data_IF_584524049584
#
_entry.id   IF_584524049584
#
_cell.length_a   1.000
_cell.length_b   1.000
_cell.length_c   1.000
_cell.angle_alpha   90.00
_cell.angle_beta   90.00
_cell.angle_gamma   90.00
#
_symmetry.space_group_name_H-M   'P 1'
#
loop_
_entity.id
_entity.type
_entity.pdbx_description
1 polymer ?
#
# COMPACT_ATOMS: atom_id res chain seq x y z
N UNK A 1 -25.54 0.73 8.19
CA UNK A 1 -23.75 0.99 8.17
C UNK A 1 -23.34 2.14 8.98
N UNK A 2 -22.95 2.02 10.15
CA UNK A 2 -23.01 2.71 11.39
C UNK A 2 -21.74 3.47 10.59
N UNK A 3 -21.59 4.83 10.31
CA UNK A 3 -20.33 6.13 10.11
C UNK A 3 -20.39 5.87 11.94
N UNK A 4 -19.03 5.24 12.12
CA UNK A 4 -18.33 5.67 13.06
C UNK A 4 -18.10 6.96 13.42
N UNK A 5 -18.94 7.83 14.35
CA UNK A 5 -18.71 9.09 14.90
C UNK A 5 -17.38 9.08 15.47
N UNK A 6 -16.64 9.84 15.77
CA UNK A 6 -15.64 10.88 16.90
C UNK A 6 -15.30 11.70 17.22
N UNK A 7 -15.50 11.88 17.98
CA UNK A 7 -15.47 13.91 19.01
C UNK A 7 -13.71 14.06 19.18
N UNK A 8 -13.67 15.35 19.03
CA UNK A 8 -12.47 15.33 20.23
C UNK A 8 -12.60 17.03 20.32
N UNK A 9 -12.13 17.41 21.73
CA UNK A 9 -12.39 19.01 21.84
C UNK A 9 -10.60 19.37 22.01
N UNK A 10 -9.92 20.47 21.49
CA UNK A 10 -8.97 20.62 20.71
C UNK A 10 -9.38 22.48 21.44
N UNK A 11 -8.06 22.79 21.94
CA UNK A 11 -7.63 24.09 22.29
C UNK A 11 -7.19 24.37 21.46
N UNK A 12 -7.14 25.88 21.46
CA UNK A 12 -6.48 27.01 20.42
C UNK A 12 -6.42 28.42 20.92
N UNK A 13 -5.00 29.33 21.13
CA UNK A 13 -5.21 30.38 20.63
C UNK A 13 -4.68 30.73 19.21
N UNK A 14 -5.33 31.97 19.29
CA UNK A 14 -4.92 33.26 17.88
C UNK A 14 -3.38 32.81 17.44
N UNK A 15 -3.48 32.48 16.39
CA UNK A 15 -1.98 32.36 15.31
C UNK A 15 -1.37 30.62 16.28
N UNK A 16 -1.85 30.23 16.99
CA UNK A 16 -1.27 28.48 17.44
C UNK A 16 -2.23 27.88 16.24
N UNK A 17 -1.25 26.66 16.27
CA UNK A 17 -1.45 25.30 15.72
C UNK A 17 -1.47 24.19 17.12
N UNK A 18 -2.92 23.65 16.38
CA UNK A 18 -3.22 22.01 17.41
C UNK A 18 -2.88 21.36 16.77
N UNK A 19 -2.92 20.04 17.74
CA UNK A 19 -2.95 18.54 16.39
C UNK A 19 -4.13 17.58 17.35
N UNK A 20 -4.88 17.02 16.67
CA UNK A 20 -6.14 16.09 16.91
C UNK A 20 -5.76 14.88 16.31
N UNK A 21 -6.04 14.10 17.32
CA UNK A 21 -5.83 12.58 16.35
C UNK A 21 -7.34 11.81 16.97
N UNK A 22 -7.83 11.52 15.81
CA UNK A 22 -9.11 10.53 15.77
C UNK A 22 -8.90 9.20 15.93
N UNK A 23 -9.54 8.38 16.53
CA UNK A 23 -9.41 6.56 16.81
C UNK A 23 -10.11 6.57 15.60
N UNK A 24 -9.93 5.61 14.97
CA UNK A 24 -10.75 4.81 14.08
C UNK A 24 -9.78 3.86 12.53
N UNK A 25 -8.58 4.42 12.40
CA UNK A 25 -7.38 3.92 12.86
C UNK A 25 -6.48 4.72 12.38
N UNK A 26 -5.87 5.70 13.16
CA UNK A 26 -4.59 6.62 13.11
C UNK A 26 -3.66 5.47 13.31
N UNK A 27 -3.01 4.77 12.77
CA UNK A 27 -2.21 3.78 12.39
C UNK A 27 -1.14 4.74 11.44
N UNK A 28 -0.31 4.85 12.51
CA UNK A 28 1.17 5.45 10.84
C UNK A 28 1.68 4.18 9.81
N UNK A 29 0.48 3.29 9.69
CA UNK A 29 0.82 2.19 8.98
C UNK A 29 -0.79 0.94 8.85
N UNK A 30 -1.56 1.31 7.69
CA UNK A 30 -2.35 0.80 7.64
C UNK A 30 -1.57 -0.60 6.55
N UNK A 31 -2.50 -1.97 6.44
CA UNK A 31 -2.67 -3.25 6.03
C UNK A 31 -3.34 -3.53 4.57
N UNK A 32 -3.11 -3.52 3.64
CA UNK A 32 -4.38 -4.19 2.73
C UNK A 32 -4.41 -5.43 3.00
N UNK A 33 -6.25 -5.62 2.97
CA UNK A 33 -6.67 -6.49 3.03
C UNK A 33 -6.72 -7.77 1.97
N UNK A 34 -6.30 -7.67 0.84
CA UNK A 34 -5.74 -8.25 -0.43
C UNK A 34 -4.48 -8.59 -0.39
N UNK A 35 -4.18 -10.09 -0.60
CA UNK A 35 -2.77 -10.59 -0.65
C UNK A 35 -2.78 -11.06 -1.96
N UNK A 36 -1.42 -10.88 -2.28
CA UNK A 36 -1.07 -12.51 -3.33
C UNK A 36 -1.07 -13.78 -2.70
N UNK A 37 -1.70 -14.67 -3.16
CA UNK A 37 -0.98 -16.10 -3.24
C UNK A 37 0.02 -17.06 -4.39
N UNK A 38 0.62 -17.51 -4.20
CA UNK A 38 1.74 -18.35 -4.71
C UNK A 38 1.29 -19.57 -4.41
N UNK A 39 1.63 -20.60 -5.33
CA UNK A 39 2.24 -21.69 -5.44
C UNK A 39 3.46 -21.98 -4.62
N UNK A 40 3.48 -23.80 -4.32
CA UNK A 40 4.60 -23.85 -3.59
C UNK A 40 5.88 -23.90 -4.25
N UNK A 41 6.57 -23.34 -3.43
CA UNK A 41 8.14 -23.14 -3.81
C UNK A 41 8.30 -22.24 -5.07
N UNK A 42 6.62 -21.16 -5.85
CA UNK A 42 6.84 -20.39 -6.78
C UNK A 42 7.11 -19.28 -6.08
N UNK A 43 7.09 -18.49 -7.42
CA UNK A 43 7.22 -16.68 -7.07
C UNK A 43 6.43 -16.31 -7.88
N UNK A 44 5.63 -16.70 -9.42
CA UNK A 44 5.09 -16.55 -10.33
C UNK A 44 3.98 -15.87 -9.65
N UNK A 45 3.19 -14.89 -10.30
CA UNK A 45 1.80 -14.28 -10.00
C UNK A 45 0.75 -14.81 -10.92
N UNK A 46 0.11 -15.61 -10.75
CA UNK A 46 -1.01 -16.03 -11.15
C UNK A 46 -1.88 -14.77 -11.60
N UNK A 47 -2.73 -14.95 -12.93
CA UNK A 47 -3.72 -14.08 -13.49
C UNK A 47 -5.04 -13.85 -12.63
N UNK A 48 -5.43 -14.73 -11.62
CA UNK A 48 -6.21 -15.40 -11.13
C UNK A 48 -5.93 -13.84 -9.81
N UNK A 49 -5.02 -13.74 -9.54
CA UNK A 49 -4.47 -12.12 -9.08
C UNK A 49 -4.73 -10.90 -9.13
N UNK A 50 -5.06 -10.96 -9.95
CA UNK A 50 -5.60 -9.50 -10.93
C UNK A 50 -6.11 -8.38 -9.84
N UNK A 51 -7.87 -9.54 -9.53
CA UNK A 51 -8.38 -8.73 -8.55
C UNK A 51 -7.79 -7.78 -7.51
N UNK A 52 -7.08 -8.57 -6.83
CA UNK A 52 -6.30 -8.59 -5.75
C UNK A 52 -5.38 -6.78 -5.93
N UNK A 53 -4.79 -7.47 -6.68
CA UNK A 53 -3.38 -6.12 -7.08
C UNK A 53 -4.64 -4.89 -7.61
N UNK A 54 -5.99 -4.98 -8.11
CA UNK A 54 -7.09 -3.64 -8.28
C UNK A 54 -7.12 -2.74 -7.46
N UNK A 55 -7.02 -3.74 -6.09
CA UNK A 55 -7.51 -2.82 -4.60
C UNK A 55 -6.40 -2.25 -4.43
N UNK A 56 -5.26 -3.31 -4.40
CA UNK A 56 -3.47 -2.52 -3.84
C UNK A 56 -3.28 -1.28 -4.79
N UNK A 57 -3.74 -1.56 -6.09
CA UNK A 57 -3.29 -0.43 -6.16
C UNK A 57 -3.99 1.11 -6.53
N UNK A 58 -6.00 0.83 -6.26
CA UNK A 58 -6.74 1.46 -5.91
C UNK A 58 -6.07 2.50 -4.32
N UNK A 59 -5.61 1.99 -3.51
CA UNK A 59 -5.33 1.98 -1.90
C UNK A 59 -3.83 3.30 -2.03
N UNK A 60 -3.22 2.78 -3.47
CA UNK A 60 -2.12 3.79 -3.24
C UNK A 60 -1.96 4.83 -4.45
N UNK A 61 -3.13 4.95 -4.74
CA UNK A 61 -3.29 5.87 -6.38
C UNK A 61 -4.80 6.80 -6.61
N UNK A 62 -5.72 6.61 -5.54
CA UNK A 62 -6.49 7.15 -5.49
C UNK A 62 -7.08 7.69 -4.49
N UNK A 63 -6.49 9.11 -4.31
CA UNK A 63 -6.37 10.44 -2.82
C UNK A 63 -7.97 10.22 -2.91
N UNK A 64 -8.89 10.44 -3.84
CA UNK A 64 -10.28 10.81 -3.37
C UNK A 64 -11.59 9.68 -3.78
N UNK A 65 -12.66 9.88 -3.09
CA UNK A 65 -14.14 8.97 -3.25
C UNK A 65 -14.44 9.30 -4.67
N UNK A 66 -14.02 10.14 -5.15
CA UNK A 66 -14.43 10.24 -6.98
C UNK A 66 -14.02 9.95 -7.45
N UNK A 67 -12.22 9.21 -7.38
CA UNK A 67 -11.55 8.24 -8.52
C UNK A 67 -11.61 8.26 -9.55
N UNK A 68 -11.13 10.15 -10.21
CA UNK A 68 -11.44 10.81 -11.33
C UNK A 68 -9.64 10.87 -11.60
N UNK A 69 -8.74 11.22 -10.39
CA UNK A 69 -8.01 11.88 -10.66
C UNK A 69 -6.51 10.29 -9.67
N UNK A 70 -5.67 9.84 -10.61
CA UNK A 70 -5.01 9.22 -10.59
C UNK A 70 -3.16 9.40 -10.52
N UNK A 71 -3.14 9.60 -9.12
CA UNK A 71 -1.96 10.04 -8.81
C UNK A 71 -1.55 9.26 -7.46
N UNK A 72 0.07 9.29 -7.09
CA UNK A 72 0.19 9.05 -5.92
C UNK A 72 0.00 9.79 -4.90
N UNK A 73 -0.81 8.72 -4.05
CA UNK A 73 -1.12 9.43 -2.61
C UNK A 73 0.13 10.16 -2.09
N UNK A 74 0.15 11.42 -1.68
CA UNK A 74 1.39 11.88 -1.31
C UNK A 74 1.90 11.45 -0.07
N UNK A 75 1.26 11.20 0.90
CA UNK A 75 1.39 10.54 2.64
C UNK A 75 0.87 9.64 2.55
N UNK A 76 0.80 8.35 1.46
CA UNK A 76 1.15 7.05 1.67
C UNK A 76 2.01 6.22 0.76
N UNK A 77 2.89 5.62 2.13
CA UNK A 77 4.31 5.08 1.16
C UNK A 77 3.86 2.98 1.28
N UNK A 78 3.66 2.75 0.81
CA UNK A 78 3.93 1.64 0.25
C UNK A 78 5.27 0.64 0.84
N UNK A 79 4.59 -0.54 1.34
CA UNK A 79 5.92 -1.34 1.70
C UNK A 79 5.53 -3.08 1.32
N UNK A 80 6.17 -3.70 0.59
CA UNK A 80 5.54 -5.20 0.21
C UNK A 80 6.34 -6.19 0.63
N UNK A 81 5.65 -6.82 1.89
CA UNK A 81 6.11 -7.56 2.42
C UNK A 81 5.53 -9.43 2.23
N UNK A 82 6.81 -10.27 1.57
CA UNK A 82 6.83 -11.58 1.51
C UNK A 82 6.72 -12.31 2.24
N UNK A 83 5.77 -13.82 2.55
CA UNK A 83 6.31 -15.05 3.31
C UNK A 83 6.19 -16.17 2.55
N UNK A 84 6.66 -17.13 3.20
CA UNK A 84 6.52 -18.55 2.98
C UNK A 84 5.40 -19.09 4.11
N UNK A 85 5.49 -20.37 3.18
CA UNK A 85 5.07 -21.57 4.58
C UNK A 85 6.30 -21.87 5.08
N UNK A 86 5.83 -23.37 6.26
CA UNK A 86 7.11 -23.54 7.31
C UNK A 86 7.46 -24.75 6.66
N UNK A 87 7.29 -25.02 5.01
CA UNK A 87 8.03 -26.57 4.91
C UNK A 87 9.56 -25.95 3.94
N UNK A 88 10.20 -26.72 4.72
CA UNK A 88 11.71 -26.51 3.99
C UNK A 88 12.79 -25.53 4.73
N UNK A 89 14.13 -25.32 4.48
CA UNK A 89 14.72 -24.49 5.07
C UNK A 89 15.01 -23.03 5.35
N UNK A 90 14.88 -22.40 6.40
CA UNK A 90 14.57 -21.04 7.09
C UNK A 90 15.52 -20.44 6.01
N UNK A 91 16.58 -20.57 5.63
CA UNK A 91 17.07 -20.19 4.51
C UNK A 91 16.48 -19.82 3.37
N UNK A 92 15.94 -20.83 2.16
CA UNK A 92 15.28 -20.78 1.47
C UNK A 92 13.89 -20.62 1.16
N UNK A 93 13.27 -20.37 2.50
CA UNK A 93 12.24 -19.44 2.73
C UNK A 93 12.30 -18.42 2.75
N UNK A 94 13.34 -17.70 3.84
CA UNK A 94 13.98 -16.00 3.61
C UNK A 94 13.87 -15.83 1.85
N UNK A 95 15.45 -16.42 1.31
CA UNK A 95 14.94 -16.20 0.01
C UNK A 95 14.00 -16.20 -1.42
N UNK A 96 12.94 -17.17 -0.48
CA UNK A 96 11.48 -17.34 -1.95
C UNK A 96 10.84 -16.20 -1.36
N UNK A 97 10.66 -15.43 -0.05
CA UNK A 97 9.69 -14.71 0.19
C UNK A 97 10.39 -13.33 -0.29
N UNK A 98 11.57 -13.24 -0.02
CA UNK A 98 12.03 -11.99 -1.27
C UNK A 98 11.89 -12.00 -2.79
N UNK A 99 11.62 -13.06 -2.83
CA UNK A 99 11.90 -13.17 -4.71
C UNK A 99 9.81 -13.29 -4.99
N UNK A 100 8.95 -13.82 -3.89
CA UNK A 100 7.54 -12.89 -4.10
C UNK A 100 7.69 -11.73 -4.15
N UNK A 101 8.01 -10.94 -2.94
CA UNK A 101 8.04 -9.60 -2.74
C UNK A 101 8.43 -8.43 -4.21
N UNK A 102 9.26 -8.89 -4.51
CA UNK A 102 9.72 -8.85 -5.97
C UNK A 102 9.05 -8.71 -7.02
N UNK A 103 8.56 -10.05 -7.07
CA UNK A 103 7.97 -10.71 -8.54
C UNK A 103 6.37 -9.33 -8.41
N UNK A 104 6.08 -8.94 -7.33
CA UNK A 104 4.89 -7.71 -6.78
C UNK A 104 5.02 -6.44 -7.05
N UNK A 105 6.21 -6.71 -6.75
CA UNK A 105 7.34 -5.28 -7.00
C UNK A 105 7.30 -4.66 -8.45
N UNK A 106 7.59 -5.67 -9.17
CA UNK A 106 7.54 -5.63 -10.85
C UNK A 106 6.28 -5.43 -11.26
N UNK A 107 5.61 -5.95 -11.06
CA UNK A 107 3.94 -5.11 -11.53
C UNK A 107 3.88 -3.90 -11.16
N UNK A 108 4.45 -3.34 -9.78
CA UNK A 108 3.89 -1.46 -10.03
C UNK A 108 4.69 -0.77 -10.70
N UNK A 109 6.20 -1.32 -11.20
CA UNK A 109 7.17 -0.65 -11.81
C UNK A 109 6.47 -0.76 -13.46
N UNK A 110 6.51 -2.71 -13.94
CA UNK A 110 6.10 -3.03 -15.20
C UNK A 110 7.52 -3.19 -15.69
N UNK A 111 8.85 -3.78 -14.48
CA UNK A 111 10.00 -3.94 -14.76
C UNK A 111 10.06 -5.94 -14.97
N UNK A 112 9.82 -6.15 -16.57
CA UNK A 112 10.20 -7.47 -16.97
C UNK A 112 11.61 -8.07 -16.72
N UNK A 113 12.93 -6.94 -16.59
CA UNK A 113 13.76 -7.73 -16.03
C UNK A 113 13.87 -8.45 -14.59
N UNK A 114 13.17 -8.14 -13.96
CA UNK A 114 12.97 -8.39 -12.53
C UNK A 114 12.10 -9.81 -12.77
N UNK A 115 11.35 -10.06 -13.53
CA UNK A 115 10.63 -11.28 -13.85
C UNK A 115 11.59 -12.00 -14.68
N UNK A 116 12.89 -12.01 -15.62
CA UNK A 116 13.08 -12.42 -16.29
C UNK A 116 14.24 -13.34 -15.67
N UNK A 117 14.72 -12.24 -14.48
CA UNK A 117 15.76 -12.96 -13.03
C UNK A 117 15.39 -14.45 -12.34
N UNK A 118 13.52 -13.74 -12.48
CA UNK A 118 12.91 -15.02 -11.47
C UNK A 118 13.04 -16.07 -12.56
N UNK A 119 12.22 -16.01 -13.48
CA UNK A 119 12.20 -17.02 -14.45
C UNK A 119 13.88 -18.25 -14.64
N UNK A 120 14.60 -17.20 -14.60
CA UNK A 120 15.76 -17.96 -14.61
C UNK A 120 16.27 -18.66 -13.33
N UNK A 121 16.26 -18.20 -12.11
CA UNK A 121 16.55 -18.14 -10.70
C UNK A 121 15.61 -19.28 -10.26
N UNK A 122 14.23 -19.71 -10.60
CA UNK A 122 13.36 -20.53 -10.33
C UNK A 122 12.50 -21.38 -11.72
N UNK A 123 13.83 -21.48 -12.70
CA UNK A 123 13.61 -22.22 -13.82
C UNK A 123 11.78 -22.22 -14.08
N UNK A 124 11.04 -21.37 -14.13
CA UNK A 124 10.24 -21.26 -15.14
C UNK A 124 10.01 -22.19 -16.50
N UNK A 125 8.49 -22.25 -17.22
CA UNK A 125 9.26 -23.08 -17.98
C UNK A 125 7.73 -22.81 -19.00
N UNK A 126 7.82 -23.61 -19.71
CA UNK A 126 6.49 -23.98 -20.84
C UNK A 126 5.35 -23.48 -19.98
N UNK A 127 4.72 -23.87 -18.58
CA UNK A 127 3.66 -23.65 -17.80
C UNK A 127 3.60 -22.38 -17.57
N UNK A 128 4.18 -21.32 -17.05
CA UNK A 128 4.03 -19.88 -16.78
C UNK A 128 4.60 -19.31 -18.18
N UNK A 129 5.16 -19.21 -18.89
CA UNK A 129 5.01 -18.94 -20.60
C UNK A 129 3.89 -19.10 -21.24
N UNK A 130 2.96 -20.30 -20.97
CA UNK A 130 1.85 -20.46 -21.58
C UNK A 130 0.71 -19.65 -20.92
N UNK A 131 0.79 -19.70 -19.77
CA UNK A 131 0.06 -18.40 -18.70
C UNK A 131 -0.22 -17.07 -19.37
N UNK A 132 1.24 -16.80 -18.79
CA UNK A 132 1.26 -15.63 -19.58
C UNK A 132 0.57 -14.90 -21.07
N UNK A 133 1.04 -15.68 -22.03
CA UNK A 133 0.73 -15.41 -23.52
C UNK A 133 -0.60 -15.83 -23.54
N UNK A 134 -1.21 -16.73 -22.90
CA UNK A 134 -3.29 -17.04 -22.94
C UNK A 134 -3.67 -15.61 -22.56
N UNK A 135 -2.91 -15.10 -21.64
CA UNK A 135 -3.83 -13.45 -21.68
C UNK A 135 -3.42 -12.41 -21.98
N UNK A 136 -2.03 -12.22 -23.07
CA UNK A 136 -1.89 -11.33 -23.81
C UNK A 136 -1.22 -11.56 -25.03
N UNK A 137 -1.46 -12.75 -25.70
CA UNK A 137 -1.40 -12.83 -27.19
C UNK A 137 -2.52 -13.77 -27.25
N UNK A 138 -2.52 -14.92 -28.14
CA UNK A 138 -3.31 -16.11 -28.71
C UNK A 138 -2.99 -17.56 -28.25
N UNK A 139 -3.18 -17.38 -26.89
CA UNK A 139 -2.64 -18.90 -25.86
C UNK A 139 -2.62 -19.97 -26.41
N UNK A 140 -1.80 -20.50 -25.93
CA UNK A 140 -1.40 -22.27 -26.19
C UNK A 140 -0.81 -23.00 -27.26
N UNK A 141 -0.24 -21.84 -28.30
CA UNK A 141 0.33 -22.04 -29.19
C UNK A 141 1.49 -22.45 -29.07
N UNK A 142 1.93 -23.86 -29.08
CA UNK A 142 3.38 -24.80 -29.07
C UNK A 142 4.43 -23.73 -29.42
N UNK A 143 4.52 -23.91 -30.67
CA UNK A 143 5.73 -22.72 -31.38
C UNK A 143 6.00 -21.66 -30.75
N UNK A 144 4.82 -20.89 -30.39
CA UNK A 144 5.02 -19.56 -29.59
C UNK A 144 5.31 -19.35 -28.43
N UNK A 145 5.65 -20.07 -27.71
CA UNK A 145 6.09 -20.99 -26.39
C UNK A 145 7.39 -21.28 -26.37
N UNK A 146 7.68 -21.95 -27.60
CA UNK A 146 9.28 -22.60 -27.55
C UNK A 146 10.02 -21.10 -27.91
N UNK A 147 8.96 -20.48 -28.67
CA UNK A 147 10.32 -18.75 -29.23
C UNK A 147 10.48 -18.29 -27.68
N UNK A 148 9.30 -17.94 -27.11
CA UNK A 148 9.68 -17.17 -25.69
C UNK A 148 10.74 -18.11 -24.78
N UNK A 149 10.59 -19.72 -24.61
CA UNK A 149 11.91 -20.01 -23.83
C UNK A 149 13.36 -20.09 -24.44
N UNK A 150 13.32 -20.24 -25.69
CA UNK A 150 14.36 -19.70 -26.69
C UNK A 150 15.12 -18.57 -26.92
N UNK A 151 14.13 -17.06 -26.99
CA UNK A 151 14.56 -15.82 -26.85
C UNK A 151 13.91 -15.07 -26.28
N UNK A 152 15.69 -14.85 -25.09
CA UNK A 152 15.34 -13.49 -24.31
C UNK A 152 14.43 -12.81 -24.73
N UNK A 153 14.90 -12.49 -25.58
CA UNK A 153 14.13 -10.64 -25.85
C UNK A 153 11.97 -10.67 -25.66
N UNK A 154 12.04 -11.54 -26.78
CA UNK A 154 10.37 -12.40 -27.19
C UNK A 154 10.20 -12.62 -25.74
N UNK A 155 10.55 -13.19 -24.62
CA UNK A 155 10.43 -13.49 -23.32
C UNK A 155 10.36 -12.45 -22.19
N UNK A 156 10.88 -11.22 -22.48
CA UNK A 156 11.10 -9.94 -21.65
C UNK A 156 10.05 -9.42 -22.19
N UNK A 157 9.39 -9.53 -23.69
CA UNK A 157 8.24 -8.59 -23.76
C UNK A 157 7.22 -9.34 -23.70
N UNK A 158 7.05 -10.64 -23.86
CA UNK A 158 5.97 -11.34 -23.02
C UNK A 158 5.81 -10.98 -21.58
N UNK A 159 6.85 -10.62 -20.71
CA UNK A 159 6.40 -10.25 -19.50
C UNK A 159 6.08 -8.76 -19.41
N UNK A 160 6.62 -8.33 -19.94
CA UNK A 160 6.20 -6.42 -20.21
C UNK A 160 4.53 -6.84 -20.45
N UNK A 161 4.13 -7.13 -21.42
CA UNK A 161 2.85 -7.16 -21.64
C UNK A 161 1.93 -7.97 -20.70
N UNK A 162 2.54 -8.73 -20.28
CA UNK A 162 1.97 -9.47 -19.37
C UNK A 162 2.08 -9.01 -17.95
N UNK A 163 2.93 -8.07 -17.24
CA UNK A 163 3.16 -6.93 -16.27
C UNK A 163 1.90 -5.62 -16.20
N UNK A 164 1.75 -5.47 -17.58
CA UNK A 164 0.72 -4.46 -18.28
C UNK A 164 -0.71 -4.89 -17.45
N UNK A 165 -0.81 -6.30 -18.35
CA UNK A 165 -2.28 -7.17 -17.83
C UNK A 165 -2.45 -7.30 -16.65
N UNK A 166 -1.14 -7.58 -15.72
CA UNK A 166 -1.98 -7.17 -14.39
C UNK A 166 -2.14 -5.94 -13.51
N UNK A 167 -1.94 -4.83 -14.21
CA UNK A 167 -1.93 -3.74 -13.43
C UNK A 167 -3.64 -3.51 -14.06
N UNK A 168 -3.86 -2.41 -13.31
CA UNK A 168 -5.31 -2.55 -13.51
C UNK A 168 -5.84 -1.15 -14.78
N UNK A 169 -6.59 -1.99 -15.24
CA UNK A 169 -6.74 -1.08 -16.72
C UNK A 169 -7.32 0.56 -16.98
N UNK A 170 -7.80 1.08 -15.45
CA UNK A 170 -7.46 2.32 -15.34
C UNK A 170 -6.61 2.88 -15.01
N UNK A 171 -5.57 2.19 -14.65
CA UNK A 171 -4.16 3.38 -13.85
C UNK A 171 -3.63 3.65 -15.54
N UNK A 172 -3.63 4.92 -16.25
CA UNK A 172 -3.07 5.19 -17.38
C UNK A 172 -1.66 4.71 -17.38
N UNK A 173 -1.20 4.07 -18.86
CA UNK A 173 0.02 3.92 -19.13
C UNK A 173 0.80 5.50 -19.19
N UNK A 174 1.77 5.66 -18.70
CA UNK A 174 2.89 7.31 -18.72
C UNK A 174 3.81 7.04 -18.84
N UNK A 175 5.00 7.58 -19.31
CA UNK A 175 5.83 7.26 -18.70
C UNK A 175 6.49 9.03 -18.04
N UNK A 176 7.20 8.74 -16.92
CA UNK A 176 7.40 7.24 -15.81
C UNK A 176 6.23 6.37 -16.12
N UNK A 177 5.63 5.51 -15.76
CA UNK A 177 4.78 4.42 -14.99
C UNK A 177 4.20 5.05 -13.39
N UNK A 178 3.16 5.41 -13.76
CA UNK A 178 2.41 5.63 -12.73
C UNK A 178 2.48 4.74 -11.00
N UNK A 179 3.09 5.04 -10.26
CA UNK A 179 3.04 3.82 -9.28
C UNK A 179 2.99 4.91 -7.71
N UNK A 180 2.67 3.79 -6.53
CA UNK A 180 2.46 4.80 -5.27
C UNK A 180 3.83 4.63 -4.95
N UNK A 181 3.48 6.02 -4.08
CA UNK A 181 4.51 6.23 -3.38
C UNK A 181 5.97 5.21 -2.55
N UNK A 182 6.41 5.15 -2.04
CA UNK A 182 7.37 4.06 -1.77
C UNK A 182 7.98 4.34 -0.30
N UNK A 183 8.44 3.39 0.48
CA UNK A 183 8.91 3.81 1.59
C UNK A 183 10.60 4.27 1.10
N UNK A 184 11.65 4.60 1.81
CA UNK A 184 12.18 5.35 1.23
C UNK A 184 13.70 3.87 1.78
N UNK A 185 13.43 3.22 2.47
CA UNK A 185 14.50 2.61 2.73
C UNK A 185 13.71 0.91 3.05
N UNK A 186 14.02 -0.04 2.87
CA UNK A 186 14.80 -0.43 1.70
C UNK A 186 14.57 -0.22 0.54
N UNK A 187 15.34 -0.20 -0.99
CA UNK A 187 14.64 0.48 -2.24
C UNK A 187 15.44 -0.71 -2.91
N UNK A 188 14.37 -1.83 -3.25
CA UNK A 188 13.34 -1.98 -3.85
C UNK A 188 12.36 -1.84 -1.97
N UNK A 189 11.25 -1.64 -1.92
CA UNK A 189 10.19 -1.17 -0.99
C UNK A 189 9.89 -2.69 -0.43
N UNK A 190 10.48 -3.84 -0.03
CA UNK A 190 10.02 -4.83 0.11
C UNK A 190 10.62 -5.32 1.32
N UNK A 191 10.39 -6.10 1.92
CA UNK A 191 10.43 -7.54 2.92
C UNK A 191 10.43 -8.97 2.73
N UNK A 192 11.33 -9.78 3.00
CA UNK A 192 11.38 -11.19 3.22
C UNK A 192 10.99 -11.45 4.56
N UNK A 193 10.15 -12.11 5.01
CA UNK A 193 9.86 -12.53 6.07
C UNK A 193 9.68 -14.40 6.52
N UNK A 194 10.22 -14.98 5.22
CA UNK A 194 10.32 -16.41 5.31
C UNK A 194 9.05 -17.06 5.64
N UNK A 195 9.47 -17.82 6.52
CA UNK A 195 8.39 -18.48 7.35
C UNK A 195 8.06 -18.17 8.98
N UNK A 196 8.17 -16.58 9.29
CA UNK A 196 8.54 -16.52 10.14
C UNK A 196 6.55 -15.30 10.45
N UNK A 197 5.97 -15.13 11.45
CA UNK A 197 4.78 -14.54 11.17
C UNK A 197 3.73 -15.53 10.29
N UNK A 198 3.48 -17.00 10.56
CA UNK A 198 2.43 -17.58 10.03
C UNK A 198 0.96 -17.41 10.06
N UNK A 199 -0.05 -16.79 9.12
CA UNK A 199 -0.77 -17.07 9.47
C UNK A 199 -1.96 -18.46 10.29
N UNK A 200 -1.56 -19.59 9.55
CA UNK A 200 -1.86 -20.81 10.36
C UNK A 200 -0.68 -21.44 10.62
N UNK A 201 -0.21 -21.52 11.61
CA UNK A 201 0.86 -22.15 12.66
C UNK A 201 0.37 -23.85 12.24
N UNK A 202 1.30 -24.29 11.33
CA UNK A 202 1.46 -25.55 10.64
C UNK A 202 3.09 -26.49 10.55
N UNK A 203 3.81 -26.05 11.45
CA UNK A 203 5.38 -26.58 10.85
C UNK A 203 5.33 -27.22 9.93
N UNK A 204 4.85 -28.50 9.82
CA UNK A 204 5.33 -29.81 8.57
C UNK A 204 4.15 -30.26 7.93
N UNK A 205 3.57 -28.68 8.21
CA UNK A 205 2.34 -28.68 6.60
C UNK A 205 2.55 -27.47 5.80
N UNK A 206 2.11 -27.87 4.40
CA UNK A 206 2.19 -26.81 3.25
C UNK A 206 0.15 -26.11 3.54
N UNK A 207 0.85 -24.92 3.79
CA UNK A 207 -0.12 -24.02 3.81
C UNK A 207 -0.44 -22.96 2.86
N UNK A 208 -1.07 -23.17 1.98
CA UNK A 208 -1.46 -22.21 0.85
C UNK A 208 -1.69 -20.60 1.24
N UNK A 209 -2.18 -19.94 2.25
CA UNK A 209 -2.79 -18.86 2.93
C UNK A 209 -0.94 -18.61 3.46
N UNK A 210 -0.37 -18.81 3.61
CA UNK A 210 0.96 -18.54 4.43
C UNK A 210 1.53 -17.62 2.97
N UNK A 211 1.67 -18.71 1.73
CA UNK A 211 2.26 -18.50 0.98
C UNK A 211 2.20 -17.56 0.08
N UNK A 212 2.29 -15.65 0.78
CA UNK A 212 1.74 -14.61 0.40
C UNK A 212 2.85 -13.71 -0.13
N UNK A 213 1.98 -12.76 -0.34
CA UNK A 213 2.29 -11.12 -0.46
C UNK A 213 1.24 -10.17 0.22
N UNK A 214 1.84 -9.45 1.29
CA UNK A 214 0.84 -8.98 2.03
C UNK A 214 1.27 -6.86 1.64
N UNK A 215 0.71 -6.14 1.88
CA UNK A 215 0.92 -4.35 1.66
C UNK A 215 0.46 -3.64 2.18
N UNK A 216 1.27 -2.94 2.65
CA UNK A 216 1.27 -1.97 3.90
C UNK A 216 1.54 -0.61 3.43
N UNK A 217 0.88 0.28 3.82
CA UNK A 217 0.87 1.87 3.90
C UNK A 217 1.13 2.77 4.64
N UNK A 218 2.38 3.08 4.74
CA UNK A 218 2.73 4.22 5.74
C UNK A 218 2.77 5.50 5.58
N UNK A 219 2.19 6.26 6.83
CA UNK A 219 2.15 7.61 6.50
C UNK A 219 3.34 8.33 6.74
N UNK A 220 4.70 7.63 7.18
CA UNK A 220 6.02 8.06 7.40
C UNK A 220 6.75 7.16 5.90
N UNK A 221 7.38 8.03 5.15
CA UNK A 221 8.13 7.42 4.19
C UNK A 221 9.51 6.82 4.62
N UNK A 222 9.77 7.01 6.22
CA UNK A 222 11.01 5.93 6.67
C UNK A 222 10.37 5.68 7.96
N UNK A 223 9.91 4.30 7.85
CA UNK A 223 9.50 3.57 9.10
C UNK A 223 10.40 2.66 9.94
N UNK A 224 11.65 3.27 9.44
CA UNK A 224 13.24 2.56 10.30
C UNK A 224 13.55 1.01 9.99
N UNK A 225 13.25 0.66 8.67
CA UNK A 225 13.38 -0.49 8.14
C UNK A 225 14.60 -0.31 7.41
N UNK A 226 15.76 -0.78 7.01
CA UNK A 226 17.31 -1.30 7.00
C UNK A 226 17.51 -1.50 5.89
N UNK A 227 16.88 -3.04 5.40
CA UNK A 227 16.85 -3.95 4.67
C UNK A 227 16.30 -4.98 4.54
N UNK A 228 16.01 -5.82 2.85
CA UNK A 228 15.19 -6.45 2.71
C UNK A 228 15.24 -7.80 3.93
N UNK A 229 15.86 -7.90 4.72
CA UNK A 229 15.95 -9.12 5.64
C UNK A 229 15.45 -8.38 7.33
N UNK A 230 15.33 -7.30 7.34
CA UNK A 230 14.83 -7.03 8.66
C UNK A 230 13.30 -7.05 8.89
N UNK A 231 12.58 -8.41 8.81
CA UNK A 231 11.88 -8.96 9.55
C UNK A 231 11.29 -8.49 10.41
N UNK A 232 10.15 -7.72 10.85
CA UNK A 232 9.86 -7.13 12.05
C UNK A 232 9.76 -8.07 13.11
N UNK A 233 9.67 -7.61 14.61
CA UNK A 233 9.18 -8.75 15.33
C UNK A 233 8.02 -8.97 15.48
N UNK A 234 7.06 -10.51 15.77
CA UNK A 234 5.93 -10.62 15.96
C UNK A 234 4.86 -9.04 16.29
N UNK A 235 5.59 -8.48 18.10
CA UNK A 235 4.83 -7.02 18.39
C UNK A 235 4.80 -6.15 17.44
N UNK A 236 6.05 -5.70 16.63
CA UNK A 236 6.04 -4.68 15.96
C UNK A 236 5.20 -4.65 14.80
N UNK A 237 5.01 -6.46 13.93
CA UNK A 237 3.94 -6.53 12.87
C UNK A 237 2.55 -6.65 12.86
N UNK A 238 2.18 -7.27 14.12
CA UNK A 238 0.90 -7.02 14.92
C UNK A 238 0.75 -5.53 15.10
N UNK A 239 1.28 -4.81 15.44
CA UNK A 239 1.18 -3.50 15.09
C UNK A 239 0.95 -2.81 13.80
N UNK A 240 1.07 -3.45 12.77
CA UNK A 240 1.26 -3.03 11.42
C UNK A 240 -0.54 -3.74 10.79
N UNK A 241 -0.80 -4.54 11.68
CA UNK A 241 -2.05 -5.31 11.22
C UNK A 241 -3.59 -4.78 11.13
N UNK A 242 -3.74 -3.01 11.50
CA UNK A 242 -5.13 -2.65 11.13
C UNK A 242 -5.15 -2.53 9.21
N UNK A 243 -6.21 -2.47 9.20
CA UNK A 243 -6.66 -2.86 7.68
C UNK A 243 -6.87 -1.14 7.45
N UNK A 244 -5.92 -1.26 6.06
CA UNK A 244 -6.59 0.16 5.63
C UNK A 244 -7.95 0.56 5.24
N UNK A 245 -8.38 1.36 5.62
CA UNK A 245 -10.35 1.40 5.28
C UNK A 245 -10.31 2.91 4.50
N UNK A 246 -11.12 2.39 3.52
CA UNK A 246 -11.77 3.60 2.48
C UNK A 246 -13.34 4.14 3.68
N UNK A 247 -13.29 3.70 5.00
CA UNK A 247 -14.31 3.98 5.92
C UNK A 247 -14.13 5.68 5.69
N UNK A 248 -15.31 6.25 5.99
CA UNK A 248 -14.99 7.85 5.77
C UNK A 248 -16.03 8.15 7.07
N UNK A 249 -15.20 8.75 7.76
CA UNK A 249 -15.88 8.54 9.25
C UNK A 249 -16.41 10.56 9.39
N UNK A 250 -17.39 10.50 10.37
CA UNK A 250 -18.20 12.28 10.79
C UNK A 250 -16.69 12.04 12.07
N UNK A 251 -16.08 13.26 11.73
CA UNK A 251 -15.71 13.74 12.45
C UNK A 251 -15.97 15.03 13.05
N UNK A 252 -16.25 15.01 14.26
CA UNK A 252 -16.95 16.23 15.50
C UNK A 252 -15.29 16.59 15.78
N UNK A 253 -15.62 17.82 16.02
CA UNK A 253 -14.28 19.09 16.61
C UNK A 253 -14.79 20.21 17.28
N UNK A 254 -14.79 20.23 18.42
CA UNK A 254 -14.68 21.16 19.44
C UNK A 254 -13.30 22.32 19.42
N UNK A 255 -13.72 23.38 19.25
CA UNK A 255 -12.62 24.44 19.44
C UNK A 255 -12.92 25.55 20.35
N UNK A 256 -12.11 25.07 21.26
CA UNK A 256 -11.73 26.55 22.48
C UNK A 256 -10.61 27.48 22.56
N UNK A 257 -11.24 28.14 22.97
CA UNK A 257 -9.96 29.64 23.37
C UNK A 257 -9.12 28.78 24.42
N UNK A 258 -8.33 29.72 24.61
CA UNK A 258 -7.28 29.51 25.94
C UNK A 258 -7.84 29.78 27.40
N UNK A 259 -8.99 30.58 27.38
CA UNK A 259 -9.98 30.18 28.29
C UNK A 259 -10.82 29.20 28.52
N UNK A 260 -10.71 28.29 27.41
CA UNK A 260 -11.70 27.39 27.61
C UNK A 260 -13.32 27.42 26.70
N UNK A 261 -13.61 28.78 26.24
CA UNK A 261 -14.51 29.02 25.87
C UNK A 261 -14.94 28.90 24.23
N UNK A 262 -16.15 28.30 24.10
CA UNK A 262 -16.29 28.03 22.35
C UNK A 262 -15.77 28.76 21.25
N UNK A 263 -14.89 28.56 20.54
CA UNK A 263 -13.97 29.11 19.69
C UNK A 263 -15.10 29.62 18.75
N UNK A 264 -15.86 30.55 17.74
CA UNK A 264 -16.26 30.71 17.09
C UNK A 264 -15.80 31.36 15.71
N UNK A 265 -15.05 30.78 14.57
CA UNK A 265 -14.39 31.50 14.00
C UNK A 265 -13.91 30.63 12.56
N UNK A 266 -12.94 31.00 11.88
CA UNK A 266 -12.69 30.15 10.83
C UNK A 266 -11.14 29.73 11.23
N UNK A 267 -11.09 28.39 10.42
CA UNK A 267 -10.32 27.80 10.68
C UNK A 267 -9.37 26.89 9.48
N UNK A 268 -8.05 26.34 9.21
CA UNK A 268 -7.80 25.34 8.19
C UNK A 268 -7.85 24.31 8.85
N UNK A 269 -8.07 23.29 8.18
CA UNK A 269 -8.03 21.81 8.37
C UNK A 269 -7.14 21.31 7.35
N UNK A 270 -5.90 20.83 7.94
CA UNK A 270 -5.68 19.63 6.89
C UNK A 270 -5.30 18.64 7.58
N UNK A 271 -6.15 18.16 6.24
CA UNK A 271 -6.64 16.35 6.66
C UNK A 271 -5.41 15.34 6.62
N UNK A 272 -5.37 14.13 7.15
CA UNK A 272 -4.45 13.25 6.74
C UNK A 272 -3.63 13.08 5.25
N UNK A 273 -4.59 13.38 4.65
CA UNK A 273 -3.94 13.40 3.17
C UNK A 273 -3.28 14.52 2.67
N UNK A 274 -3.00 15.25 3.17
CA UNK A 274 -2.27 16.89 2.86
C UNK A 274 -3.13 17.90 2.55
N UNK A 275 -4.38 17.44 2.17
CA UNK A 275 -5.97 18.03 1.98
C UNK A 275 -6.01 19.43 2.82
N UNK A 276 -6.22 20.28 2.47
CA UNK A 276 -6.42 21.74 2.94
C UNK A 276 -7.76 21.97 3.11
N UNK A 277 -8.67 22.33 4.20
CA UNK A 277 -9.89 22.77 4.10
C UNK A 277 -10.27 23.55 4.86
N UNK A 278 -11.20 24.92 4.25
CA UNK A 278 -11.31 26.01 5.03
C UNK A 278 -12.63 26.64 5.42
N UNK A 279 -12.49 25.97 6.93
CA UNK A 279 -13.73 25.89 8.02
C UNK A 279 -14.33 26.83 8.79
N UNK A 280 -15.53 26.68 9.11
CA UNK A 280 -15.78 27.33 10.31
C UNK A 280 -16.85 27.02 11.38
N UNK A 281 -16.32 27.05 12.57
CA UNK A 281 -16.99 26.77 13.69
C UNK A 281 -18.37 27.06 14.02
N UNK A 282 -19.49 26.29 14.73
CA UNK A 282 -20.57 26.91 15.21
C UNK A 282 -20.67 28.03 16.34
N UNK A 283 -21.71 28.16 16.94
CA UNK A 283 -21.72 28.89 17.62
C UNK A 283 -21.69 28.55 19.06
N UNK A 284 -21.23 27.17 19.10
CA UNK A 284 -21.01 26.15 19.97
C UNK A 284 -19.20 25.60 19.99
N UNK A 285 -18.60 26.51 18.92
CA UNK A 285 -17.61 26.14 18.59
C UNK A 285 -16.78 25.13 18.28
N UNK A 286 -18.61 24.20 17.59
CA UNK A 286 -18.41 23.02 17.19
C UNK A 286 -18.79 22.63 15.61
N UNK A 287 -17.40 22.01 14.92
CA UNK A 287 -17.22 21.48 13.56
C UNK A 287 -17.51 20.34 13.31
N UNK A 288 -18.91 19.99 12.50
CA UNK A 288 -18.99 18.11 11.69
C UNK A 288 -18.49 18.02 10.72
N UNK A 289 -17.69 17.43 10.47
CA UNK A 289 -16.92 16.78 8.75
C UNK A 289 -17.29 15.63 8.85
N UNK A 290 -18.40 15.42 7.61
CA UNK A 290 -18.90 14.40 7.50
C UNK A 290 -17.58 13.51 5.91
N UNK A 291 -18.16 12.27 5.94
CA UNK A 291 -17.07 11.61 4.73
C UNK A 291 -15.69 12.12 4.81
N UNK A 292 -14.81 11.90 6.01
CA UNK A 292 -13.58 12.34 6.25
C UNK A 292 -12.64 11.55 6.29
N UNK A 293 -11.63 10.79 5.93
CA UNK A 293 -10.43 9.81 6.26
C UNK A 293 -9.89 9.99 7.34
N UNK A 294 -9.97 8.48 8.08
CA UNK A 294 -9.49 8.47 9.45
C UNK A 294 -8.17 8.67 9.10
N UNK A 295 -7.15 9.31 10.46
CA UNK A 295 -6.06 9.71 10.68
C UNK A 295 -5.32 10.86 11.50
N UNK A 296 -4.48 11.84 11.29
CA UNK A 296 -4.36 12.89 12.01
C UNK A 296 -4.73 13.99 11.07
N UNK A 297 -4.62 14.96 11.80
CA UNK A 297 -5.51 16.11 12.01
C UNK A 297 -4.83 17.22 11.87
N UNK A 298 -4.23 18.07 11.13
CA UNK A 298 -4.32 19.80 11.83
C UNK A 298 -4.84 20.52 12.09
N UNK A 299 -5.31 21.75 13.06
CA UNK A 299 -6.07 22.18 12.90
C UNK A 299 -4.96 23.80 13.52
N UNK A 300 -5.60 25.06 12.16
CA UNK A 300 -4.67 26.04 12.71
C UNK A 300 -5.68 27.06 12.32
N UNK A 301 -5.56 27.86 13.29
CA UNK A 301 -6.65 29.46 13.48
C UNK A 301 -5.80 30.67 13.58
N UNK A 302 -6.13 31.41 13.00
CA UNK A 302 -6.28 32.85 12.41
C UNK A 302 -4.57 32.46 11.24
N UNK A 303 -5.28 32.40 9.68
CA UNK A 303 -4.28 32.53 8.64
C UNK A 303 -3.53 33.65 8.98
N UNK A 304 -2.66 33.69 9.54
CA UNK A 304 -1.31 34.38 9.54
C UNK A 304 0.01 33.29 9.52
N UNK A 305 0.53 33.14 8.80
CA UNK A 305 1.69 32.48 8.25
C UNK A 305 2.68 33.90 8.56
N UNK A 306 3.90 34.12 10.04
CA UNK A 306 4.90 34.92 10.20
C UNK A 306 5.68 33.73 9.05
N UNK A 307 6.29 34.59 8.05
CA UNK A 307 7.36 34.10 7.45
C UNK A 307 8.16 35.32 8.37
N UNK A 308 9.03 34.53 8.93
CA UNK A 308 10.54 34.93 9.37
C UNK A 308 11.57 34.24 8.66
N UNK A 309 12.01 35.46 7.36
CA UNK A 309 13.28 35.70 6.47
C UNK A 309 14.14 36.69 7.18
N UNK A 310 15.29 35.94 7.11
CA UNK A 310 15.94 35.49 7.81
C UNK A 310 16.75 35.37 8.98
#
# INVERSE_FOLDING_TARGET
MVIAQTSRTVTVSPGETATAVFSGVSVQVCRSTQVILFDLSRSFIHPEQKPALEQVFFFGLTSSSSGTQIEPKPDEFLLIVGHSDQLGQRTQNQALSKRRARAAWAVFIVDAEIWETLYQTEHWGALELGIMSAQVDVGGDSTLIEGYRTNRQARVDLMERYLLFLRPIWVPLRSPVIKPNTVTSPNPPILGCGEDLPLINAPDAERAENRRVEFYYFQTPDPGIRNEDDCPSQAIYRSWQATCSLELITVQIELQDEYGEPFVGAFDLTLPNGGLLHERTDSAGIWIGNNLPAGLYTVTVAGNSLSLIP
#
